data_IF_076080643529
#
_entry.id   IF_076080643529
#
_cell.length_a   1.000
_cell.length_b   1.000
_cell.length_c   1.000
_cell.angle_alpha   90.00
_cell.angle_beta   90.00
_cell.angle_gamma   90.00
#
_symmetry.space_group_name_H-M   'P 1'
#
loop_
_entity.id
_entity.type
_entity.pdbx_description
1 polymer ?
#
# COMPACT_ATOMS: atom_id res chain seq x y z
N UNK A 1 18.97 -6.32 10.84
CA UNK A 1 17.68 -5.28 11.39
C UNK A 1 18.02 -4.68 12.19
N UNK A 2 18.72 -4.94 13.47
CA UNK A 2 19.11 -4.08 14.27
C UNK A 2 20.61 -3.42 14.25
N UNK A 3 21.28 -2.95 12.89
CA UNK A 3 22.34 -2.51 12.47
C UNK A 3 22.27 -1.09 12.84
N UNK A 4 23.36 -0.41 13.33
CA UNK A 4 23.40 1.07 13.27
C UNK A 4 22.84 1.91 12.01
N UNK A 5 24.02 1.20 11.21
CA UNK A 5 23.55 2.08 10.04
C UNK A 5 22.58 1.76 8.61
N UNK A 6 21.25 2.54 8.69
CA UNK A 6 20.32 2.95 7.93
C UNK A 6 20.31 2.08 6.66
N UNK A 7 21.85 2.32 5.65
CA UNK A 7 22.38 1.52 4.52
C UNK A 7 22.24 -0.09 4.76
N UNK A 8 22.64 0.02 6.07
CA UNK A 8 22.90 -1.73 6.25
C UNK A 8 21.49 -2.34 6.15
N UNK A 9 20.81 -2.00 7.22
CA UNK A 9 19.21 -2.15 7.65
C UNK A 9 18.47 -2.48 6.26
N UNK A 10 18.55 -1.36 5.24
CA UNK A 10 17.57 -1.09 3.96
C UNK A 10 18.24 -2.25 3.29
N UNK A 11 19.78 -2.47 2.60
CA UNK A 11 19.96 -3.48 2.23
C UNK A 11 19.55 -4.76 2.66
N UNK A 12 19.89 -4.92 3.81
CA UNK A 12 19.28 -6.51 4.62
C UNK A 12 17.73 -6.47 4.33
N UNK A 13 16.84 -6.19 4.32
CA UNK A 13 14.80 -5.84 3.68
C UNK A 13 15.21 -6.11 2.42
N UNK A 14 15.78 -5.46 1.46
CA UNK A 14 15.98 -5.71 0.12
C UNK A 14 16.28 -7.44 -0.20
N UNK A 15 17.51 -7.70 0.51
CA UNK A 15 17.77 -9.21 0.55
C UNK A 15 16.91 -9.89 0.78
N UNK A 16 16.32 -9.66 2.05
CA UNK A 16 15.27 -10.19 2.87
C UNK A 16 13.55 -10.77 2.02
N UNK A 17 13.50 -9.88 0.95
CA UNK A 17 12.26 -9.93 0.14
C UNK A 17 12.22 -11.61 -0.50
N UNK A 18 13.41 -12.06 -0.41
CA UNK A 18 13.70 -13.67 -1.26
C UNK A 18 13.54 -14.86 0.12
N UNK A 19 13.59 -13.95 1.30
CA UNK A 19 13.69 -15.01 2.48
C UNK A 19 12.15 -14.80 3.37
N UNK A 20 11.12 -15.75 3.15
CA UNK A 20 9.89 -15.58 3.89
C UNK A 20 9.77 -15.63 5.01
N UNK A 21 11.06 -16.60 5.98
CA UNK A 21 11.27 -16.97 7.36
C UNK A 21 11.66 -15.99 7.79
N UNK A 22 12.89 -14.77 6.91
CA UNK A 22 13.08 -13.80 7.94
C UNK A 22 12.04 -12.57 8.35
N UNK A 23 11.73 -12.66 9.55
CA UNK A 23 10.87 -11.74 10.00
C UNK A 23 11.14 -10.20 9.57
N UNK A 24 10.42 -9.32 9.18
CA UNK A 24 10.44 -8.02 8.82
C UNK A 24 9.53 -6.90 9.27
N UNK A 25 8.38 -7.87 9.78
CA UNK A 25 7.47 -6.62 10.05
C UNK A 25 7.94 -5.90 11.05
N UNK A 26 8.34 -6.08 12.28
CA UNK A 26 8.60 -5.00 12.98
C UNK A 26 9.72 -3.19 12.20
N UNK A 27 10.27 -4.00 11.11
CA UNK A 27 10.78 -2.91 10.90
C UNK A 27 9.95 -1.88 9.99
N UNK A 28 8.59 -2.26 9.39
CA UNK A 28 7.61 -0.63 9.82
C UNK A 28 7.63 0.04 10.66
N UNK A 29 7.84 0.45 11.82
CA UNK A 29 8.27 1.04 12.61
C UNK A 29 10.20 1.47 12.57
N UNK A 30 10.55 1.49 11.63
CA UNK A 30 11.79 2.31 12.09
C UNK A 30 11.74 3.81 12.05
N UNK A 31 12.59 4.07 12.55
CA UNK A 31 12.48 5.58 12.95
C UNK A 31 13.11 6.26 11.63
N UNK A 32 14.46 5.44 10.87
CA UNK A 32 14.51 6.08 9.68
C UNK A 32 13.09 5.22 8.16
N UNK A 33 12.32 6.58 7.76
CA UNK A 33 11.74 6.42 6.72
C UNK A 33 11.91 5.26 5.45
N UNK A 34 13.23 5.63 5.01
CA UNK A 34 14.04 4.96 3.99
C UNK A 34 13.74 3.26 4.36
N UNK A 35 13.70 2.94 5.94
CA UNK A 35 14.10 1.51 5.92
C UNK A 35 12.37 0.96 6.26
N UNK A 36 11.59 1.62 6.98
CA UNK A 36 10.23 1.54 7.15
C UNK A 36 9.35 1.28 5.56
N UNK A 37 9.80 2.39 4.80
CA UNK A 37 9.64 2.04 3.58
C UNK A 37 10.03 0.55 2.67
N UNK A 38 11.43 0.22 3.01
CA UNK A 38 11.85 -0.75 2.63
C UNK A 38 11.16 -2.13 3.33
N UNK A 39 10.56 -2.02 3.97
CA UNK A 39 10.17 -2.95 4.85
C UNK A 39 8.77 -3.17 4.28
N UNK A 40 7.84 -2.25 4.08
CA UNK A 40 6.57 -2.25 3.77
C UNK A 40 6.58 -2.93 2.22
N UNK A 41 7.96 -2.70 1.34
CA UNK A 41 8.00 -2.93 0.02
C UNK A 41 7.84 -4.78 -0.11
N UNK A 42 9.06 -4.67 0.48
CA UNK A 42 9.30 -6.42 1.12
C UNK A 42 8.37 -7.12 1.15
N UNK A 43 7.96 -6.76 2.37
CA UNK A 43 6.20 -7.36 3.14
C UNK A 43 5.56 -7.75 1.71
N UNK A 44 4.84 -6.62 0.97
CA UNK A 44 4.03 -6.47 0.04
C UNK A 44 4.67 -7.65 -1.22
N UNK A 45 5.86 -7.82 -1.97
CA UNK A 45 6.17 -8.67 -2.69
C UNK A 45 6.52 -9.72 -2.10
N UNK A 46 6.37 -10.26 -0.75
CA UNK A 46 6.35 -11.41 0.12
C UNK A 46 4.99 -12.13 0.00
N UNK A 47 3.81 -11.30 -0.12
CA UNK A 47 2.86 -11.84 -0.25
C UNK A 47 2.36 -11.73 1.25
N UNK A 48 2.70 -10.99 2.55
CA UNK A 48 2.97 -11.87 4.06
C UNK A 48 1.32 -11.28 3.95
N UNK A 49 0.61 -11.77 4.19
CA UNK A 49 -0.86 -11.41 4.96
C UNK A 49 -0.82 -11.40 6.37
N UNK A 50 0.32 -11.83 6.89
CA UNK A 50 0.41 -11.65 8.26
C UNK A 50 0.23 -10.37 8.87
N UNK A 51 0.90 -9.14 7.75
CA UNK A 51 1.48 -7.79 7.81
C UNK A 51 0.48 -6.95 7.66
N UNK A 52 -1.03 -7.00 7.24
CA UNK A 52 -2.05 -6.55 7.19
C UNK A 52 -2.44 -5.16 8.28
N UNK A 53 -2.38 -5.52 9.70
CA UNK A 53 -2.19 -4.70 10.73
C UNK A 53 -0.88 -3.81 10.70
N UNK A 54 0.53 -4.42 10.50
CA UNK A 54 1.37 -3.75 10.74
C UNK A 54 1.47 -2.49 9.29
N UNK A 55 1.12 -2.74 7.95
CA UNK A 55 1.05 -2.07 6.93
C UNK A 55 -0.15 -1.24 6.78
N UNK A 56 -1.52 -1.46 7.77
CA UNK A 56 -2.74 -0.93 7.74
C UNK A 56 -2.58 0.36 8.69
N UNK A 57 -1.75 0.22 9.75
CA UNK A 57 -1.07 1.35 10.69
C UNK A 57 -0.02 2.23 9.94
N UNK A 58 0.57 1.79 8.86
CA UNK A 58 1.56 2.65 8.44
C UNK A 58 1.19 3.78 7.61
N UNK A 59 -0.24 2.67 7.06
CA UNK A 59 -0.82 3.67 5.97
C UNK A 59 -1.64 4.63 6.48
N UNK A 60 -2.26 4.52 7.48
CA UNK A 60 -2.82 5.69 8.22
C UNK A 60 -2.01 6.90 9.24
N UNK A 61 -1.11 6.20 9.99
CA UNK A 61 -0.23 6.99 10.49
C UNK A 61 1.05 7.55 10.48
N UNK A 62 1.96 6.95 9.25
CA UNK A 62 3.34 7.73 8.66
C UNK A 62 3.27 8.84 8.51
N UNK A 63 4.32 9.05 9.07
CA UNK A 63 4.81 10.86 8.42
C UNK A 63 4.85 11.08 7.16
N UNK A 64 6.07 10.26 7.01
CA UNK A 64 6.51 10.08 5.18
C UNK A 64 5.35 9.80 4.34
N UNK A 65 4.99 10.43 3.37
CA UNK A 65 4.16 9.70 2.34
C UNK A 65 4.55 9.00 1.59
N UNK A 66 5.62 8.54 1.17
CA UNK A 66 5.97 7.90 0.66
C UNK A 66 5.99 6.24 1.41
N UNK A 67 6.25 6.07 2.66
CA UNK A 67 6.20 5.23 3.12
C UNK A 67 4.49 5.05 3.59
N UNK A 68 3.73 5.62 3.27
CA UNK A 68 1.87 5.52 3.35
C UNK A 68 2.04 4.89 2.24
N UNK A 69 2.53 5.21 0.96
CA UNK A 69 1.86 4.94 -0.46
C UNK A 69 2.20 3.35 -0.79
N UNK A 70 3.89 3.22 0.15
CA UNK A 70 3.98 2.13 -0.44
C UNK A 70 3.19 1.26 0.69
N UNK A 71 3.12 1.47 1.44
CA UNK A 71 2.16 0.32 2.30
C UNK A 71 0.37 0.29 2.32
N UNK A 72 -0.15 1.36 1.53
CA UNK A 72 -1.14 1.19 0.38
C UNK A 72 -0.56 0.70 -0.50
N UNK A 73 0.20 0.56 -1.22
CA UNK A 73 0.53 -0.76 -2.37
C UNK A 73 0.66 -1.79 -2.04
N UNK A 74 1.21 -2.59 -1.02
CA UNK A 74 1.42 -3.40 -0.31
C UNK A 74 -0.07 -3.77 -0.09
N UNK A 75 -1.00 -3.49 0.47
CA UNK A 75 -2.00 -3.62 1.30
C UNK A 75 -2.88 -3.68 -0.40
N UNK A 76 -2.30 -3.16 -1.40
CA UNK A 76 -3.28 -3.74 -2.73
C UNK A 76 -3.25 -4.61 -3.25
N UNK A 77 -1.81 -5.22 -2.94
CA UNK A 77 -1.50 -6.44 -3.97
C UNK A 77 -1.83 -7.48 -2.99
N UNK A 78 -2.02 -7.32 -0.93
CA UNK A 78 -2.32 -8.34 -0.59
C UNK A 78 -3.65 -8.63 -0.43
N UNK A 79 -4.70 -7.63 -1.14
CA UNK A 79 -6.23 -7.78 -1.49
C UNK A 79 -6.51 -9.30 -2.00
N UNK A 80 -5.42 -9.76 -2.99
CA UNK A 80 -5.89 -10.96 -3.99
C UNK A 80 -5.33 -11.93 -3.44
N UNK A 81 -4.89 -12.12 -2.27
CA UNK A 81 -3.86 -13.20 -2.04
C UNK A 81 -5.33 -13.94 -0.98
N UNK A 82 -5.31 -15.29 -0.97
CA UNK A 82 -6.37 -16.14 0.08
C UNK A 82 -6.09 -16.10 1.17
N UNK A 83 -6.79 -15.78 1.95
CA UNK A 83 -6.74 -15.96 3.62
C UNK A 83 -6.40 -14.53 4.18
N UNK A 84 -6.27 -13.65 3.57
CA UNK A 84 -5.87 -12.25 3.27
C UNK A 84 -7.06 -11.18 4.35
N UNK A 85 -6.75 -10.75 5.06
CA UNK A 85 -8.00 -9.60 6.11
C UNK A 85 -8.48 -8.84 4.99
N UNK A 86 -9.21 -9.12 4.23
CA UNK A 86 -9.53 -8.00 2.90
C UNK A 86 -10.62 -7.13 3.37
N UNK A 87 -11.51 -7.41 4.71
CA UNK A 87 -12.50 -6.44 5.08
C UNK A 87 -11.60 -5.22 5.50
N UNK A 88 -10.24 -6.02 6.60
CA UNK A 88 -9.00 -4.62 7.03
C UNK A 88 -8.45 -3.86 5.79
N UNK A 89 -8.27 -4.28 4.44
CA UNK A 89 -7.51 -3.80 3.63
C UNK A 89 -8.70 -2.96 3.18
N UNK A 90 -9.48 -3.30 2.59
CA UNK A 90 -10.68 -2.65 2.43
C UNK A 90 -11.25 -1.16 3.13
N UNK A 91 -11.33 -1.44 4.14
CA UNK A 91 -11.21 -0.29 5.03
C UNK A 91 -10.05 0.58 5.24
N UNK A 92 -8.94 0.34 5.26
CA UNK A 92 -7.64 0.91 4.64
C UNK A 92 -7.05 1.90 3.66
N UNK A 93 -7.57 0.85 2.85
CA UNK A 93 -7.81 1.50 1.15
C UNK A 93 -8.76 2.74 0.62
N UNK A 94 -10.09 2.75 1.18
CA UNK A 94 -11.05 3.77 1.07
C UNK A 94 -10.41 4.84 2.61
N UNK A 95 -10.34 4.92 3.80
CA UNK A 95 -9.44 5.43 4.29
C UNK A 95 -8.26 6.67 3.65
N UNK A 96 -7.30 5.87 2.69
CA UNK A 96 -6.65 6.49 1.46
C UNK A 96 -6.96 7.30 0.56
N UNK A 97 -8.24 7.29 0.40
CA UNK A 97 -8.66 8.05 -0.62
C UNK A 97 -9.08 9.61 -0.03
N UNK A 98 -8.30 9.77 1.29
CA UNK A 98 -8.36 11.23 1.91
C UNK A 98 -7.25 11.29 1.81
N UNK A 99 -5.72 11.02 1.13
CA UNK A 99 -4.54 11.57 1.50
C UNK A 99 -4.03 12.01 -0.37
N UNK A 100 -2.52 12.08 -0.05
CA UNK A 100 -1.76 12.87 -1.08
C UNK A 100 -2.47 12.17 -2.67
N UNK A 101 -2.32 13.06 -3.89
CA UNK A 101 -2.85 12.01 -5.13
C UNK A 101 -1.99 10.82 -5.58
N UNK A 102 -0.46 10.54 -5.16
CA UNK A 102 0.10 9.90 -5.05
C UNK A 102 -0.68 8.08 -4.32
N UNK A 103 -1.01 8.62 -3.33
CA UNK A 103 -1.64 7.51 -2.43
C UNK A 103 -2.79 7.10 -2.97
N UNK A 104 -4.16 8.44 -3.19
CA UNK A 104 -4.87 7.79 -3.73
C UNK A 104 -5.01 6.62 -5.05
N UNK A 105 -3.78 7.17 -6.13
CA UNK A 105 -3.24 6.55 -7.03
C UNK A 105 -3.20 5.11 -6.95
N UNK A 106 -2.48 4.59 -5.46
CA UNK A 106 -2.99 3.22 -5.26
C UNK A 106 -3.52 2.50 -4.56
N UNK A 107 -4.63 3.27 -4.01
CA UNK A 107 -5.69 3.31 -3.60
C UNK A 107 -6.27 2.24 -3.88
N UNK A 108 -6.82 3.34 -5.99
CA UNK A 108 -7.70 2.99 -6.71
C UNK A 108 -7.05 2.03 -6.78
N UNK A 109 -5.93 0.96 -7.57
CA UNK A 109 -5.60 0.26 -8.18
C UNK A 109 -6.09 -0.67 -7.00
N UNK A 110 -6.25 -0.98 -5.75
CA UNK A 110 -6.05 -2.01 -4.81
C UNK A 110 -7.59 -1.97 -4.59
N UNK A 111 -8.52 -0.50 -4.54
CA UNK A 111 -10.29 -0.48 -4.87
C UNK A 111 -10.47 -1.65 -5.94
N UNK A 112 -9.92 -1.59 -6.65
CA UNK A 112 -10.61 -2.23 -7.97
C UNK A 112 -10.55 -3.44 -7.81
N UNK A 113 -9.91 -4.55 -6.79
CA UNK A 113 -9.87 -5.83 -6.73
C UNK A 113 -10.74 -5.80 -5.91
N UNK A 114 -11.85 -4.90 -5.56
CA UNK A 114 -12.83 -5.56 -4.66
C UNK A 114 -14.58 -5.28 -5.04
N UNK A 115 -15.31 -6.02 -5.12
CA UNK A 115 -16.51 -6.23 -5.70
C UNK A 115 -17.67 -5.41 -4.94
N UNK A 116 -17.29 -4.70 -3.43
CA UNK A 116 -18.11 -4.20 -2.86
C UNK A 116 -18.56 -2.76 -2.74
N UNK A 117 -19.67 -2.43 -2.69
CA UNK A 117 -20.63 -0.83 -3.40
C UNK A 117 -19.29 0.37 -3.15
N UNK A 118 -18.98 0.09 -2.03
CA UNK A 118 -18.10 1.43 -1.93
C UNK A 118 -17.20 0.98 -2.06
N UNK A 119 -16.21 0.08 -2.83
CA UNK A 119 -15.19 0.51 -3.53
C UNK A 119 -15.06 0.62 -4.96
N UNK A 120 -16.65 -0.09 -5.53
CA UNK A 120 -17.02 0.96 -7.11
C UNK A 120 -17.43 2.01 -6.75
N UNK A 121 -17.92 2.48 -5.89
CA UNK A 121 -18.13 4.01 -5.57
C UNK A 121 -16.59 4.96 -5.60
N UNK A 122 -16.07 4.80 -4.81
CA UNK A 122 -14.60 4.82 -4.38
C UNK A 122 -13.89 5.36 -6.10
N UNK A 123 -14.00 4.28 -6.48
CA UNK A 123 -13.01 4.09 -8.18
C UNK A 123 -13.87 4.77 -9.07
N UNK A 124 -14.72 4.90 -9.02
CA UNK A 124 -15.74 5.45 -10.25
C UNK A 124 -15.82 7.29 -9.41
N UNK A 125 -16.38 7.50 -8.42
CA UNK A 125 -15.60 8.71 -8.12
C UNK A 125 -14.30 9.49 -8.33
N UNK A 126 -13.50 8.66 -8.51
CA UNK A 126 -12.19 9.04 -9.01
C UNK A 126 -12.05 9.54 -10.42
N UNK A 127 -13.36 9.18 -11.22
CA UNK A 127 -12.90 10.09 -12.17
C UNK A 127 -13.54 11.45 -12.62
N UNK A 128 -13.54 12.00 -11.54
CA UNK A 128 -13.60 13.28 -11.12
C UNK A 128 -12.75 13.71 -10.27
N UNK A 129 -11.67 13.24 -9.61
CA UNK A 129 -10.55 13.79 -8.85
C UNK A 129 -9.87 15.07 -9.30
N UNK A 130 -9.42 16.20 -8.47
CA UNK A 130 -8.64 17.20 -8.83
C UNK A 130 -7.69 16.91 -9.59
N UNK A 131 -6.82 16.22 -9.02
CA UNK A 131 -5.69 15.26 -9.90
C UNK A 131 -5.71 14.84 -10.98
N UNK A 132 -5.25 14.97 -12.74
CA UNK A 132 -5.36 14.58 -13.44
C UNK A 132 -5.06 12.99 -13.54
N UNK A 133 -3.54 12.75 -12.36
CA UNK A 133 -3.49 11.53 -12.68
C UNK A 133 -4.17 10.27 -12.24
N UNK A 134 -4.45 11.11 -10.87
CA UNK A 134 -5.78 10.27 -10.54
C UNK A 134 -7.10 9.93 -11.43
N UNK A 135 -7.33 10.91 -11.84
CA UNK A 135 -8.40 10.43 -12.76
C UNK A 135 -7.83 9.65 -14.30
N UNK A 136 -6.82 9.93 -14.58
CA UNK A 136 -5.97 8.71 -15.75
C UNK A 136 -6.60 7.53 -15.36
N UNK A 137 -6.11 7.02 -13.86
CA UNK A 137 -5.57 5.30 -13.46
C UNK A 137 -7.30 5.17 -13.24
N UNK A 138 -8.29 5.90 -12.66
CA UNK A 138 -9.81 4.97 -12.59
C UNK A 138 -10.27 5.40 -14.21
N UNK A 139 -9.90 5.96 -15.22
CA UNK A 139 -10.49 5.68 -16.48
C UNK A 139 -9.86 4.69 -17.38
N UNK A 140 -8.55 4.20 -17.16
CA UNK A 140 -7.89 3.22 -17.49
C UNK A 140 -8.45 1.84 -17.03
N UNK A 141 -8.52 1.90 -15.84
CA UNK A 141 -9.21 1.04 -14.86
C UNK A 141 -10.39 0.58 -15.33
N UNK A 142 -11.69 1.51 -15.71
CA UNK A 142 -12.78 1.51 -15.77
C UNK A 142 -13.22 1.14 -17.41
N UNK A 143 -11.84 1.67 -18.30
CA UNK A 143 -12.31 1.22 -19.67
C UNK A 143 -12.89 2.86 -20.02
N UNK A 144 -12.94 3.39 -19.57
CA UNK A 144 -13.54 4.94 -20.06
C UNK A 144 -12.50 5.82 -20.61
N UNK A 145 -12.11 5.98 -21.66
CA UNK A 145 -11.76 7.54 -22.63
C UNK A 145 -12.22 8.58 -22.21
N UNK A 146 -11.02 9.12 -21.39
CA UNK A 146 -11.67 10.71 -21.34
C UNK A 146 -11.18 11.47 -22.50
N UNK A 147 -11.96 11.82 -23.17
CA UNK A 147 -12.22 13.46 -23.92
C UNK A 147 -11.58 14.31 -23.43
#
# INVERSE_FOLDING_TARGET
>A
MNDSNVSVRRRALELATKWPDVKIEFCLGDLDSSVADAAAFSLGEREEIGAVNGLARMAATHEDQLCRETAVAALGALATIEGSDRPAILVCLLGAMKDRAEIRRRAILGLFQFEEAEARRAVEGALRDKDRQVRAVASELLGVVSD
#
